data_IF_588234839851
#
_entry.id   IF_588234839851
#
_cell.length_a   1.000
_cell.length_b   1.000
_cell.length_c   1.000
_cell.angle_alpha   90.00
_cell.angle_beta   90.00
_cell.angle_gamma   90.00
#
_symmetry.space_group_name_H-M   'P 1'
#
loop_
_entity.id
_entity.type
_entity.pdbx_description
1 polymer ?
#
# COMPACT_ATOMS: atom_id res chain seq x y z
N UNK A 1 22.88 4.33 -3.02
CA UNK A 1 21.98 4.94 -1.92
C UNK A 1 21.49 6.83 -1.50
N UNK A 2 22.61 7.08 -1.56
CA UNK A 2 21.96 8.65 -0.80
C UNK A 2 20.87 9.28 -1.67
N UNK A 3 21.23 9.54 -3.22
CA UNK A 3 20.35 10.10 -3.97
C UNK A 3 18.99 9.61 -4.13
N UNK A 4 18.49 7.72 -3.22
CA UNK A 4 17.36 7.34 -3.35
C UNK A 4 16.76 7.77 -2.09
N UNK A 5 17.71 8.14 -1.00
CA UNK A 5 17.45 7.92 0.35
C UNK A 5 16.41 9.62 0.42
N UNK A 6 17.54 10.46 -0.32
CA UNK A 6 17.10 11.69 -0.54
C UNK A 6 15.72 11.78 -1.25
N UNK A 7 15.38 11.20 -1.87
CA UNK A 7 14.07 11.49 -3.08
C UNK A 7 12.77 10.57 -2.51
N UNK A 8 13.20 9.59 -2.07
CA UNK A 8 12.31 9.30 -1.10
C UNK A 8 11.84 9.78 0.45
N UNK A 9 12.89 10.75 0.93
CA UNK A 9 12.87 11.58 2.21
C UNK A 9 12.10 12.91 1.55
N UNK A 10 12.43 13.32 0.25
CA UNK A 10 11.25 14.47 -0.75
C UNK A 10 9.75 14.23 -0.23
N UNK A 11 9.76 13.32 -1.06
CA UNK A 11 8.24 12.38 -1.72
C UNK A 11 7.62 12.55 0.12
N UNK A 12 7.95 11.77 0.71
CA UNK A 12 7.34 11.57 2.49
C UNK A 12 7.26 13.25 2.69
N UNK A 13 8.36 14.57 2.62
CA UNK A 13 7.86 15.82 3.06
C UNK A 13 6.33 16.43 2.71
N UNK A 14 6.54 15.98 1.33
CA UNK A 14 5.34 16.29 0.64
C UNK A 14 4.06 15.98 0.87
N UNK A 15 4.26 14.41 1.12
CA UNK A 15 2.88 13.99 1.59
C UNK A 15 2.73 13.08 3.30
N UNK A 16 3.13 13.56 4.18
CA UNK A 16 3.29 13.35 5.50
C UNK A 16 1.84 13.89 6.63
N UNK A 17 1.50 15.32 5.62
CA UNK A 17 0.29 15.84 6.28
C UNK A 17 -0.94 15.04 5.92
N UNK A 18 -1.09 14.85 4.71
CA UNK A 18 -2.23 13.85 3.64
C UNK A 18 -2.16 12.51 4.11
N UNK A 19 -1.23 11.87 4.32
CA UNK A 19 -0.84 10.79 5.29
C UNK A 19 -1.43 10.72 6.68
N UNK A 20 -1.23 11.84 7.35
CA UNK A 20 -1.54 11.75 8.56
C UNK A 20 -3.17 11.99 9.11
N UNK A 21 -3.91 12.62 7.94
CA UNK A 21 -5.43 13.12 7.63
C UNK A 21 -6.06 11.81 7.20
N UNK A 22 -5.51 10.56 6.65
CA UNK A 22 -5.94 9.08 7.06
C UNK A 22 -6.83 8.90 7.78
N UNK A 23 -7.97 8.38 7.84
CA UNK A 23 -8.74 7.29 8.90
C UNK A 23 -7.95 6.51 9.43
N UNK A 24 -6.84 5.21 8.57
CA UNK A 24 -6.15 4.29 9.08
C UNK A 24 -5.62 4.33 9.88
N UNK A 25 -4.48 5.64 10.22
CA UNK A 25 -3.74 5.70 11.30
C UNK A 25 -2.39 5.05 10.99
N UNK A 26 -1.75 5.07 10.03
CA UNK A 26 -0.92 4.05 9.24
C UNK A 26 -0.08 4.42 10.25
N UNK A 27 0.62 5.37 10.42
CA UNK A 27 1.65 6.04 11.10
C UNK A 27 2.04 5.22 12.42
N UNK A 28 0.90 5.22 12.96
CA UNK A 28 0.49 4.08 14.57
C UNK A 28 1.10 2.94 14.22
N UNK A 29 0.44 2.53 13.13
CA UNK A 29 0.68 1.02 13.03
C UNK A 29 2.33 0.99 12.42
N UNK A 30 3.03 1.54 11.83
CA UNK A 30 4.61 1.96 11.48
C UNK A 30 4.84 1.96 12.98
N UNK A 31 4.92 2.69 13.48
CA UNK A 31 5.65 2.87 14.44
C UNK A 31 5.50 1.38 15.69
N UNK A 32 3.97 1.40 15.71
CA UNK A 32 4.10 -0.14 16.70
C UNK A 32 5.19 -1.35 16.19
N UNK A 33 5.49 -1.61 14.46
CA UNK A 33 6.09 -2.29 14.05
C UNK A 33 7.63 -2.29 14.96
N UNK A 34 7.65 -0.70 14.68
CA UNK A 34 9.10 -0.57 15.26
C UNK A 34 9.45 -0.84 16.66
N UNK A 35 8.82 -0.24 17.32
CA UNK A 35 8.59 -0.87 18.89
C UNK A 35 8.78 -2.31 19.07
N UNK A 36 7.92 -2.97 18.45
CA UNK A 36 8.30 -4.62 18.61
C UNK A 36 9.21 -4.77 17.99
N UNK A 37 9.77 -4.53 17.18
CA UNK A 37 11.29 -4.62 16.45
C UNK A 37 11.94 -4.63 17.78
N UNK A 38 12.35 -3.20 18.04
CA UNK A 38 13.07 -2.53 18.83
C UNK A 38 13.33 -3.29 20.15
N UNK A 39 11.98 -3.89 20.75
CA UNK A 39 11.59 -4.56 22.04
C UNK A 39 12.56 -6.43 21.73
N UNK A 40 12.61 -7.01 20.68
CA UNK A 40 13.14 -7.83 20.67
C UNK A 40 15.19 -7.83 19.93
N UNK A 41 14.92 -7.08 19.49
CA UNK A 41 16.57 -6.39 19.45
C UNK A 41 17.08 -4.58 19.19
N UNK A 42 18.00 -5.02 20.28
CA UNK A 42 18.70 -3.26 20.32
C UNK A 42 18.44 -2.39 19.66
N UNK A 43 17.61 -1.39 18.81
CA UNK A 43 18.03 -0.77 17.95
C UNK A 43 17.97 1.05 17.81
N UNK A 44 17.66 1.79 17.39
CA UNK A 44 17.56 2.76 17.09
C UNK A 44 16.33 3.36 16.66
N UNK A 45 15.46 3.20 17.68
CA UNK A 45 13.83 3.78 17.28
C UNK A 45 13.43 4.44 16.46
N UNK A 46 13.78 5.80 16.62
CA UNK A 46 14.07 7.10 16.05
C UNK A 46 14.21 6.80 14.48
N UNK A 47 15.21 6.34 14.21
CA UNK A 47 16.08 6.32 12.82
C UNK A 47 15.30 5.26 12.30
N UNK A 48 14.95 3.71 12.65
CA UNK A 48 14.31 3.14 11.91
C UNK A 48 13.07 3.40 11.76
N UNK A 49 11.79 4.43 12.53
CA UNK A 49 10.74 4.88 12.35
C UNK A 49 10.60 5.79 10.97
N UNK A 50 12.07 6.78 10.82
CA UNK A 50 12.42 7.48 9.72
C UNK A 50 12.21 6.54 8.11
N UNK A 51 12.91 5.59 8.74
CA UNK A 51 13.15 4.58 7.46
C UNK A 51 11.72 4.25 7.17
N UNK A 52 11.05 3.22 8.06
CA UNK A 52 10.04 2.68 7.36
C UNK A 52 9.18 3.96 6.95
N UNK A 53 8.69 5.10 7.17
CA UNK A 53 7.90 6.32 6.61
C UNK A 53 8.79 6.49 5.83
N UNK A 54 9.87 6.83 5.12
CA UNK A 54 10.51 6.93 3.82
C UNK A 54 10.44 5.72 2.81
N UNK A 55 10.64 4.57 3.44
CA UNK A 55 10.26 3.06 2.49
C UNK A 55 9.05 2.97 1.76
N UNK A 56 7.50 3.05 2.18
CA UNK A 56 6.31 3.69 2.19
C UNK A 56 6.07 4.70 1.13
N UNK A 57 7.04 5.46 0.65
CA UNK A 57 7.21 6.10 -0.28
C UNK A 57 7.68 5.84 -1.17
N UNK A 58 8.52 4.13 -1.39
CA UNK A 58 8.82 3.86 -2.54
C UNK A 58 7.99 3.52 -3.72
N UNK A 59 6.27 3.28 -3.47
CA UNK A 59 5.49 2.73 -4.68
C UNK A 59 5.35 4.29 -5.67
N UNK A 60 5.51 5.49 -4.75
CA UNK A 60 5.38 6.56 -5.25
C UNK A 60 6.51 7.08 -6.47
N UNK A 61 7.62 6.80 -6.02
CA UNK A 61 8.85 7.22 -6.95
C UNK A 61 9.42 6.24 -7.79
N UNK A 62 8.63 5.14 -7.93
CA UNK A 62 9.04 3.45 -8.73
C UNK A 62 7.85 3.61 -9.78
N UNK A 63 7.56 3.84 -10.62
CA UNK A 63 6.71 3.81 -11.49
C UNK A 63 6.37 2.13 -11.86
N UNK A 64 5.31 1.83 -10.90
CA UNK A 64 5.24 0.65 -10.89
C UNK A 64 4.49 0.11 -11.79
N UNK A 65 5.36 -0.57 -12.81
CA UNK A 65 4.58 -1.59 -14.08
C UNK A 65 3.57 -3.12 -13.35
N UNK A 66 2.74 -2.97 -14.00
CA UNK A 66 1.69 -3.80 -13.01
C UNK A 66 0.78 -4.63 -14.33
N UNK A 67 0.38 -5.61 -14.53
CA UNK A 67 -0.39 -6.38 -15.31
C UNK A 67 -1.74 -6.58 -13.92
N UNK A 68 -3.01 -6.73 -14.45
CA UNK A 68 -3.77 -6.84 -13.79
C UNK A 68 -4.82 -7.46 -14.38
N UNK A 69 -5.54 -8.56 -14.15
CA UNK A 69 -6.86 -9.27 -15.01
C UNK A 69 -8.13 -9.42 -13.95
N UNK A 70 -9.48 -9.24 -14.07
CA UNK A 70 -10.72 -9.87 -13.02
C UNK A 70 -12.04 -11.06 -14.02
N UNK A 71 -12.11 -11.64 -13.30
CA UNK A 71 -13.11 -12.21 -13.73
C UNK A 71 -14.17 -12.51 -12.87
N UNK A 72 -15.65 -12.54 -13.24
CA UNK A 72 -16.98 -12.88 -12.18
C UNK A 72 -17.94 -13.27 -13.24
N UNK A 73 -18.68 -14.01 -12.42
CA UNK A 73 -20.32 -14.11 -13.45
C UNK A 73 -19.82 -15.69 -14.02
N UNK A 74 -20.32 -15.91 -15.27
CA UNK A 74 -20.14 -16.97 -16.02
C UNK A 74 -18.80 -16.84 -16.27
N UNK A 75 -17.48 -16.41 -16.19
CA UNK A 75 -16.33 -16.53 -16.56
C UNK A 75 -15.76 -16.98 -15.33
N UNK A 76 -16.10 -17.27 -14.00
CA UNK A 76 -15.98 -17.99 -12.81
C UNK A 76 -16.81 -19.67 -12.95
N UNK A 77 -16.28 -20.60 -12.25
CA UNK A 77 -16.75 -21.63 -11.88
C UNK A 77 -17.76 -21.06 -10.79
N UNK A 78 -18.65 -21.38 -10.80
CA UNK A 78 -20.15 -21.53 -9.85
C UNK A 78 -20.38 -20.18 -10.11
N UNK A 79 -20.26 -19.43 -11.18
CA UNK A 79 -20.82 -18.25 -11.29
C UNK A 79 -20.93 -17.41 -10.23
N UNK A 80 -20.18 -17.06 -9.16
CA UNK A 80 -20.14 -16.69 -8.00
C UNK A 80 -19.42 -15.89 -7.29
N UNK A 81 -17.91 -15.82 -8.11
CA UNK A 81 -16.86 -14.76 -7.30
C UNK A 81 -16.13 -14.23 -8.03
N UNK A 82 -16.05 -12.93 -7.32
CA UNK A 82 -14.40 -12.09 -8.18
C UNK A 82 -13.40 -13.31 -8.47
N UNK A 83 -12.67 -13.46 -9.08
CA UNK A 83 -11.65 -13.74 -9.11
C UNK A 83 -10.16 -12.57 -9.31
N UNK A 84 -9.29 -12.20 -9.28
CA UNK A 84 -8.39 -10.98 -9.32
C UNK A 84 -6.88 -11.36 -9.43
N UNK A 85 -6.00 -11.37 -10.69
CA UNK A 85 -4.99 -11.86 -10.56
C UNK A 85 -4.39 -10.34 -10.67
N UNK A 86 -3.18 -10.37 -10.42
CA UNK A 86 -2.15 -9.46 -10.70
C UNK A 86 -0.65 -9.59 -10.34
N UNK A 87 -0.21 -8.76 -11.15
CA UNK A 87 1.30 -9.40 -11.16
C UNK A 87 2.16 -7.72 -11.07
N UNK A 88 3.15 -7.86 -10.16
CA UNK A 88 4.45 -6.82 -9.97
C UNK A 88 5.11 -6.98 -10.93
N UNK A 89 5.20 -6.30 -11.92
CA UNK A 89 5.73 -6.39 -12.94
C UNK A 89 7.14 -5.21 -12.98
N UNK A 90 8.32 -5.13 -11.81
CA UNK A 90 9.54 -4.38 -11.85
C UNK A 90 10.48 -5.79 -10.81
N UNK A 91 11.43 -4.87 -10.70
CA UNK A 91 12.36 -6.12 -10.07
C UNK A 91 11.93 -6.33 -8.50
N UNK A 92 11.34 -7.24 -8.25
CA UNK A 92 10.91 -7.40 -6.69
C UNK A 92 11.93 -8.21 -6.36
N UNK A 93 12.80 -8.62 -6.57
CA UNK A 93 13.82 -9.69 -6.00
C UNK A 93 14.26 -9.71 -4.67
N UNK A 94 13.92 -8.37 -4.16
CA UNK A 94 14.53 -8.20 -2.29
C UNK A 94 13.63 -8.24 -2.00
N UNK A 95 12.24 -8.16 -2.20
CA UNK A 95 11.50 -8.28 -1.72
C UNK A 95 10.44 -9.75 -1.94
N UNK A 96 10.83 -10.67 -3.00
CA UNK A 96 10.23 -11.78 -3.03
C UNK A 96 10.51 -12.66 -1.90
N UNK A 97 11.30 -12.97 -1.44
CA UNK A 97 11.65 -14.08 -0.21
C UNK A 97 10.67 -13.64 1.16
N UNK A 98 10.23 -12.52 1.40
CA UNK A 98 9.48 -11.67 2.48
C UNK A 98 8.26 -10.93 2.28
N UNK A 99 8.06 -11.67 1.09
CA UNK A 99 6.38 -11.30 0.62
C UNK A 99 5.57 -12.50 1.71
N UNK A 100 4.28 -11.71 2.43
CA UNK A 100 3.37 -12.36 2.86
C UNK A 100 2.35 -12.12 2.69
N UNK A 101 1.12 -12.75 3.11
CA UNK A 101 -0.49 -12.65 3.20
C UNK A 101 -0.76 -11.42 4.76
N UNK A 102 -0.74 -10.21 4.55
CA UNK A 102 -1.43 -9.75 6.11
C UNK A 102 -2.93 -9.88 6.08
N UNK A 103 -3.06 -9.71 6.83
CA UNK A 103 -4.61 -10.03 7.65
C UNK A 103 -4.86 -9.33 8.60
N UNK A 104 -5.24 -8.02 8.46
CA UNK A 104 -5.98 -6.78 9.27
C UNK A 104 -7.48 -7.17 9.44
N UNK A 105 -7.29 -6.29 10.78
CA UNK A 105 -8.48 -6.65 11.71
C UNK A 105 -8.67 -4.79 12.72
N UNK A 106 -8.87 -3.96 11.42
CA UNK A 106 -8.55 -3.04 12.32
C UNK A 106 -9.56 -2.30 13.19
N UNK A 107 -9.16 -1.85 14.37
CA UNK A 107 -10.33 -0.92 15.48
C UNK A 107 -10.83 0.53 15.25
N UNK A 108 -10.24 0.80 14.23
CA UNK A 108 -11.12 2.23 13.53
C UNK A 108 -12.59 2.38 13.73
N UNK A 109 -13.29 3.35 13.96
CA UNK A 109 -15.07 2.98 13.64
C UNK A 109 -15.32 3.37 12.06
N UNK A 110 -16.03 2.30 11.58
CA UNK A 110 -16.83 2.04 10.19
C UNK A 110 -15.44 1.49 9.63
N UNK A 111 -13.98 0.67 10.18
CA UNK A 111 -12.99 -0.04 9.22
C UNK A 111 -13.98 -1.22 9.11
N UNK A 112 -13.64 -2.57 8.33
CA UNK A 112 -13.84 -3.66 7.95
C UNK A 112 -12.43 -4.33 7.78
N UNK A 113 -12.58 -5.86 7.91
CA UNK A 113 -11.30 -6.39 7.82
C UNK A 113 -10.99 -6.45 6.22
N UNK A 114 -9.33 -6.65 6.39
CA UNK A 114 -9.12 -7.17 4.94
C UNK A 114 -7.89 -7.97 4.66
N UNK A 115 -7.25 -8.21 3.89
CA UNK A 115 -6.25 -8.76 3.45
C UNK A 115 -5.44 -8.16 2.45
N UNK A 116 -3.95 -8.37 1.99
CA UNK A 116 -3.55 -8.22 1.37
C UNK A 116 -1.61 -9.05 1.34
N UNK A 117 -1.19 -8.62 0.04
CA UNK A 117 0.29 -9.17 -0.20
C UNK A 117 0.76 -8.08 0.35
N UNK A 118 1.91 -8.62 1.60
CA UNK A 118 2.66 -7.07 1.52
C UNK A 118 3.88 -7.86 1.86
N UNK A 119 5.15 -6.65 2.32
CA UNK A 119 6.31 -7.15 2.86
C UNK A 119 6.85 -6.14 4.49
N UNK A 120 7.87 -6.76 5.30
CA UNK A 120 7.89 -6.47 6.02
C UNK A 120 8.24 -4.88 6.47
N UNK A 121 6.97 -4.06 7.28
CA UNK A 121 7.55 -2.28 7.16
C UNK A 121 6.36 -1.51 6.56
N UNK A 122 5.66 -2.14 5.29
CA UNK A 122 4.94 -1.38 4.35
C UNK A 122 3.59 -2.14 5.01
N UNK A 123 3.18 -0.48 4.81
CA UNK A 123 1.70 0.22 6.04
C UNK A 123 0.71 0.16 5.01
N UNK A 124 1.28 0.75 3.51
CA UNK A 124 0.35 1.31 2.38
C UNK A 124 0.09 0.01 1.75
N UNK A 125 -1.03 -0.08 1.02
CA UNK A 125 -1.76 -1.43 -0.04
C UNK A 125 -1.30 -1.27 -1.47
N UNK A 126 -0.64 -2.32 -1.96
CA UNK A 126 -0.48 -2.15 -3.30
C UNK A 126 -1.92 -3.23 -4.07
N UNK A 127 -2.18 -4.14 -3.44
CA UNK A 127 -2.74 -5.03 -3.75
C UNK A 127 -3.64 -6.00 -2.16
N UNK A 128 -5.07 -6.02 -2.34
CA UNK A 128 -6.01 -6.64 -1.18
C UNK A 128 -6.82 -7.09 -1.80
N UNK A 129 -7.98 -7.09 -0.20
CA UNK A 129 -9.43 -7.62 -0.72
C UNK A 129 -10.34 -7.20 0.91
N UNK A 130 -11.50 -6.77 0.78
CA UNK A 130 -11.72 -7.15 1.85
C UNK A 130 -13.08 -7.83 1.30
N UNK A 131 -13.99 -7.97 2.14
CA UNK A 131 -15.49 -8.49 1.67
C UNK A 131 -16.12 -7.81 1.08
N UNK A 132 -16.04 -6.43 0.77
CA UNK A 132 -16.67 -5.90 -0.21
C UNK A 132 -15.91 -5.59 -1.59
N UNK A 133 -14.36 -5.57 -1.08
CA UNK A 133 -14.01 -5.07 -2.53
C UNK A 133 -12.66 -5.54 -2.78
N UNK A 134 -12.33 -6.31 -4.15
CA UNK A 134 -10.89 -6.52 -4.42
C UNK A 134 -10.07 -5.29 -4.96
N UNK A 135 -9.06 -5.11 -4.91
CA UNK A 135 -8.23 -3.82 -5.57
C UNK A 135 -6.75 -4.05 -5.16
N UNK A 136 -6.14 -3.37 -7.03
CA UNK A 136 -5.04 -3.59 -7.17
C UNK A 136 -4.69 -2.32 -7.63
N UNK A 137 -3.20 -1.66 -7.52
CA UNK A 137 -3.05 -0.47 -8.32
C UNK A 137 -1.89 -0.96 -9.11
N UNK A 138 -2.83 -0.44 -10.56
CA UNK A 138 -1.87 0.11 -11.67
C UNK A 138 -2.03 1.22 -12.14
N UNK A 139 -0.15 1.49 -12.56
CA UNK A 139 0.52 2.49 -12.95
C UNK A 139 0.13 2.64 -14.73
N UNK A 140 -1.12 3.49 -15.18
CA UNK A 140 -1.05 3.35 -16.29
C UNK A 140 -0.17 4.52 -17.34
N UNK A 141 0.28 4.46 -18.55
CA UNK A 141 0.98 5.26 -19.23
C UNK A 141 0.15 5.15 -20.54
N UNK A 142 -1.52 5.69 -19.98
CA UNK A 142 -2.34 5.07 -22.01
C UNK A 142 -2.13 6.61 -22.73
N UNK A 143 -1.14 7.14 -22.84
CA UNK A 143 -1.04 8.68 -23.04
C UNK A 143 -0.20 8.83 -24.09
N UNK A 144 1.30 7.70 -24.13
CA UNK A 144 2.64 7.74 -24.72
C UNK A 144 3.15 9.67 -24.21
N UNK A 145 1.80 10.28 -24.05
CA UNK A 145 2.62 11.66 -23.63
C UNK A 145 2.91 11.58 -22.00
N UNK A 146 4.63 12.01 -22.41
CA UNK A 146 4.86 12.31 -21.00
C UNK A 146 4.19 13.34 -20.14
N UNK A 147 3.33 12.53 -19.19
CA UNK A 147 3.23 13.67 -18.32
C UNK A 147 3.52 14.36 -17.42
N UNK A 148 3.53 15.64 -16.78
CA UNK A 148 4.35 16.30 -16.06
C UNK A 148 4.51 15.49 -14.83
N UNK A 149 5.29 15.28 -14.40
CA UNK A 149 6.61 14.77 -13.18
C UNK A 149 4.79 15.04 -12.33
N UNK A 150 4.42 13.97 -11.94
CA UNK A 150 3.85 14.49 -10.18
C UNK A 150 4.37 15.91 -8.89
N UNK A 151 3.40 16.50 -8.48
CA UNK A 151 4.09 17.62 -8.08
C UNK A 151 4.11 16.64 -6.09
N UNK A 152 3.73 15.03 -6.42
CA UNK A 152 4.07 14.66 -4.86
C UNK A 152 2.74 15.43 -3.81
N UNK A 153 2.02 16.58 -4.16
CA UNK A 153 1.01 17.54 -3.66
C UNK A 153 -0.54 16.43 -3.78
N UNK A 154 -0.44 15.73 -2.55
CA UNK A 154 -1.84 14.58 -2.47
C UNK A 154 -1.40 13.66 -1.36
N UNK A 155 -2.35 12.76 -1.09
CA UNK A 155 -2.08 11.16 -0.58
C UNK A 155 -1.22 9.95 -1.43
N UNK A 156 -0.18 9.31 -0.58
CA UNK A 156 0.54 8.39 -1.54
C UNK A 156 -0.93 7.42 -1.78
N UNK A 157 -0.20 6.73 -3.05
CA UNK A 157 -1.53 6.29 -3.92
C UNK A 157 -1.64 4.62 -2.96
N UNK A 158 -0.82 4.15 -2.46
CA UNK A 158 -0.33 3.02 -1.79
C UNK A 158 -1.79 3.55 -0.19
N UNK A 159 -1.48 4.30 -0.11
CA UNK A 159 -2.39 5.00 1.74
C UNK A 159 -4.09 5.29 0.98
N UNK A 160 -4.20 5.76 -0.12
CA UNK A 160 -5.61 5.71 -0.93
C UNK A 160 -6.28 3.85 -0.87
N UNK A 161 -5.35 3.29 -1.36
CA UNK A 161 -5.87 1.79 -1.59
C UNK A 161 -5.93 1.53 -0.38
N UNK A 162 -5.38 1.78 0.69
CA UNK A 162 -5.71 1.32 1.94
C UNK A 162 -7.15 1.92 2.40
N UNK A 163 -7.29 3.13 2.54
CA UNK A 163 -8.29 3.93 3.26
C UNK A 163 -9.51 3.19 2.42
N UNK A 164 -9.97 2.88 0.79
CA UNK A 164 -10.73 2.14 -0.11
C UNK A 164 -11.07 0.81 0.43
N UNK A 165 -9.91 0.21 1.01
CA UNK A 165 -10.14 -1.01 1.61
C UNK A 165 -10.51 -1.18 3.12
N UNK A 166 -10.03 -0.33 3.90
CA UNK A 166 -10.70 -0.42 5.14
C UNK A 166 -11.79 0.03 5.20
N UNK A 167 -11.91 1.23 4.50
CA UNK A 167 -13.16 1.68 5.07
C UNK A 167 -14.35 1.49 3.84
N UNK A 168 -14.07 0.04 3.39
CA UNK A 168 -15.25 0.15 2.04
C UNK A 168 -16.79 -0.24 2.57
N UNK A 169 -17.36 0.13 1.91
CA UNK A 169 -18.94 0.02 2.34
C UNK A 169 -20.00 -0.62 1.26
N UNK A 170 -20.23 -1.47 1.42
CA UNK A 170 -21.44 -1.33 0.47
C UNK A 170 -22.85 -0.80 1.24
N UNK A 171 -23.03 0.21 0.60
CA UNK A 171 -24.11 0.93 0.20
C UNK A 171 -25.35 -0.81 -0.28
N UNK A 172 -26.02 -0.97 0.81
CA UNK A 172 -27.20 -1.76 0.45
C UNK A 172 -28.39 -0.30 -0.25
N UNK A 173 -28.49 -1.00 -1.88
CA UNK A 173 -29.27 -0.26 -2.29
C UNK A 173 -31.49 -0.44 -2.12
#
# INVERSE_FOLDING_TARGET
PEVFDLALAYVYERQKEHIASSPANVWDEADGIVEGMCSVKKCDAASYKKKIRHVNMLPELIRMQCSMMGAWGKATPNDEKLVQLRTLDFGTGPFANVTFLHVSHPEEENSVPFASLSFPGFVGLVTGFSKYVGQCEKVDDVTGKKRPRGTYDGQAVSMVIRDMLQFSETKEN
#
